data_IF_799293414995
#
_entry.id   IF_799293414995
#
_cell.length_a   1.000
_cell.length_b   1.000
_cell.length_c   1.000
_cell.angle_alpha   90.00
_cell.angle_beta   90.00
_cell.angle_gamma   90.00
#
_symmetry.space_group_name_H-M   'P 1'
#
loop_
_entity.id
_entity.type
_entity.pdbx_description
1 polymer ?
#
# COMPACT_ATOMS: atom_id res chain seq x y z
N UNK A 1 -32.44 3.65 -10.83
CA UNK A 1 -32.27 3.39 -9.29
C UNK A 1 -31.14 4.77 -9.30
N UNK A 2 -29.70 3.90 -10.34
CA UNK A 2 -28.20 5.38 -9.93
C UNK A 2 -28.54 6.44 -10.17
N UNK A 3 -29.31 6.83 -11.48
CA UNK A 3 -29.35 8.34 -11.90
C UNK A 3 -30.76 8.65 -10.92
N UNK A 4 -31.75 7.96 -10.39
CA UNK A 4 -32.07 8.97 -9.06
C UNK A 4 -31.75 9.15 -7.71
N UNK A 5 -31.25 8.48 -7.48
CA UNK A 5 -29.42 8.56 -6.20
C UNK A 5 -28.58 10.13 -6.33
N UNK A 6 -28.36 9.95 -7.75
CA UNK A 6 -27.43 11.47 -8.49
C UNK A 6 -28.04 12.20 -8.18
N UNK A 7 -29.55 12.48 -8.97
CA UNK A 7 -30.58 13.34 -8.50
C UNK A 7 -31.19 13.99 -7.04
N UNK A 8 -31.25 12.74 -6.35
CA UNK A 8 -31.16 13.59 -4.90
C UNK A 8 -30.47 13.93 -4.31
N UNK A 9 -28.76 13.57 -4.70
CA UNK A 9 -27.97 13.94 -3.75
C UNK A 9 -27.43 15.70 -4.27
N UNK A 10 -27.77 15.93 -5.27
CA UNK A 10 -28.03 17.18 -6.22
C UNK A 10 -28.72 17.71 -5.76
N UNK A 11 -29.84 17.67 -5.15
CA UNK A 11 -30.66 18.30 -4.70
C UNK A 11 -30.64 18.95 -3.56
N UNK A 12 -30.17 18.00 -2.55
CA UNK A 12 -29.52 18.36 -1.22
C UNK A 12 -28.31 18.94 -1.61
N UNK A 13 -27.59 19.69 -2.32
CA UNK A 13 -26.67 20.56 -2.74
C UNK A 13 -25.23 19.94 -3.09
N UNK A 14 -25.51 18.53 -2.69
CA UNK A 14 -23.92 18.02 -2.57
C UNK A 14 -23.42 18.23 -4.10
N UNK A 15 -21.97 17.91 -4.42
CA UNK A 15 -21.87 17.90 -5.98
C UNK A 15 -21.05 16.88 -6.39
N UNK A 16 -20.95 16.04 -7.37
CA UNK A 16 -21.06 14.33 -7.39
C UNK A 16 -19.92 14.85 -8.43
N UNK A 17 -18.74 14.45 -8.63
CA UNK A 17 -17.95 14.26 -9.49
C UNK A 17 -17.60 13.39 -9.59
N UNK A 18 -17.37 12.09 -9.15
CA UNK A 18 -17.03 10.69 -9.54
C UNK A 18 -17.97 9.91 -9.19
N UNK A 19 -18.37 8.39 -9.89
CA UNK A 19 -18.76 7.56 -9.47
C UNK A 19 -17.80 6.11 -9.64
N UNK A 20 -17.33 5.45 -8.57
CA UNK A 20 -16.53 4.53 -8.00
C UNK A 20 -17.38 2.89 -7.66
N UNK A 21 -16.76 2.02 -8.51
CA UNK A 21 -17.30 0.84 -8.16
C UNK A 21 -16.11 -0.75 -8.74
N UNK A 22 -16.37 -1.39 -8.72
CA UNK A 22 -15.20 -2.70 -8.70
C UNK A 22 -15.80 -3.10 -10.25
N UNK A 23 -14.36 -3.83 -10.94
CA UNK A 23 -14.79 -4.40 -11.93
C UNK A 23 -15.55 -5.00 -12.39
N UNK A 24 -16.42 -5.70 -11.89
CA UNK A 24 -17.69 -6.40 -11.84
C UNK A 24 -18.35 -6.23 -12.98
N UNK A 25 -18.64 -7.31 -13.90
CA UNK A 25 -19.45 -7.30 -15.40
C UNK A 25 -20.76 -6.61 -15.08
N UNK A 26 -21.25 -6.62 -13.96
CA UNK A 26 -22.82 -5.81 -13.84
C UNK A 26 -22.41 -4.50 -13.50
N UNK A 27 -21.35 -4.00 -13.15
CA UNK A 27 -20.94 -2.60 -12.94
C UNK A 27 -20.29 -1.95 -14.08
N UNK A 28 -19.44 -2.76 -15.16
CA UNK A 28 -18.82 -2.26 -16.05
C UNK A 28 -20.18 -2.10 -17.01
N UNK A 29 -21.80 -2.75 -16.86
CA UNK A 29 -22.46 -2.83 -18.03
C UNK A 29 -23.22 -1.42 -17.57
N UNK A 30 -23.37 -1.25 -15.77
CA UNK A 30 -23.96 -0.20 -15.34
C UNK A 30 -23.49 0.98 -15.87
N UNK A 31 -21.76 1.24 -16.01
CA UNK A 31 -20.82 2.21 -16.42
C UNK A 31 -21.45 2.86 -17.83
N UNK A 32 -20.82 1.23 -18.59
CA UNK A 32 -21.85 1.43 -20.31
C UNK A 32 -23.12 2.08 -20.84
N UNK A 33 -24.61 2.02 -19.55
CA UNK A 33 -25.22 2.46 -19.73
C UNK A 33 -25.52 3.64 -19.40
N UNK A 34 -24.39 4.64 -18.84
CA UNK A 34 -24.86 5.82 -18.39
C UNK A 34 -24.39 6.90 -19.59
N UNK A 35 -23.40 6.29 -20.52
CA UNK A 35 -22.91 6.29 -21.86
C UNK A 35 -23.79 6.98 -22.98
N UNK A 36 -24.08 7.73 -23.49
CA UNK A 36 -24.36 8.21 -24.60
C UNK A 36 -24.20 6.99 -25.64
N UNK A 37 -23.16 6.34 -25.86
CA UNK A 37 -22.91 5.63 -27.41
C UNK A 37 -23.15 4.25 -26.31
N UNK A 38 -23.57 3.91 -25.23
CA UNK A 38 -23.22 2.07 -24.55
C UNK A 38 -21.97 2.02 -24.15
N UNK A 39 -20.97 2.77 -24.62
CA UNK A 39 -19.42 2.23 -24.57
C UNK A 39 -18.76 3.36 -23.44
N UNK A 40 -18.25 1.72 -22.66
CA UNK A 40 -17.60 2.49 -21.26
C UNK A 40 -16.88 3.15 -21.75
N UNK A 41 -16.65 5.06 -21.23
CA UNK A 41 -15.99 6.27 -21.38
C UNK A 41 -15.39 6.24 -19.98
N UNK A 42 -14.05 6.85 -19.87
CA UNK A 42 -13.53 7.28 -18.30
C UNK A 42 -14.50 8.43 -18.19
N UNK A 43 -14.90 9.15 -18.66
CA UNK A 43 -15.32 10.46 -18.84
C UNK A 43 -16.97 10.62 -19.56
N UNK A 44 -17.66 11.17 -18.64
CA UNK A 44 -18.83 11.40 -19.43
C UNK A 44 -19.57 13.20 -18.74
N UNK A 45 -20.70 13.76 -19.33
CA UNK A 45 -21.15 15.09 -19.07
C UNK A 45 -21.66 14.25 -17.52
N UNK A 46 -22.16 15.59 -16.91
CA UNK A 46 -22.95 15.00 -15.93
C UNK A 46 -24.58 15.02 -16.16
N UNK A 47 -25.15 13.96 -15.52
CA UNK A 47 -26.59 14.05 -16.50
C UNK A 47 -27.92 14.64 -15.60
N UNK A 48 -27.48 16.05 -14.78
CA UNK A 48 -28.26 16.76 -14.40
C UNK A 48 -27.52 17.82 -14.56
N UNK A 49 -26.76 17.73 -15.10
CA UNK A 49 -25.70 19.36 -15.70
C UNK A 49 -25.11 19.55 -16.14
N UNK A 50 -25.41 20.10 -17.45
CA UNK A 50 -24.33 19.77 -18.65
C UNK A 50 -23.42 20.59 -18.50
N UNK A 51 -22.73 21.26 -17.76
CA UNK A 51 -21.54 22.33 -17.62
C UNK A 51 -20.68 21.68 -16.67
N UNK A 52 -20.81 20.48 -16.14
CA UNK A 52 -20.11 19.60 -15.26
C UNK A 52 -19.82 18.01 -16.04
N UNK A 53 -18.38 17.60 -15.27
CA UNK A 53 -17.83 16.28 -15.72
C UNK A 53 -18.67 15.12 -14.54
N UNK A 54 -19.03 14.06 -15.07
CA UNK A 54 -18.88 13.19 -13.83
C UNK A 54 -17.63 11.76 -14.56
N UNK A 55 -16.65 11.75 -13.80
CA UNK A 55 -15.86 10.86 -14.05
C UNK A 55 -16.19 9.44 -13.99
N UNK A 56 -15.84 8.35 -13.83
CA UNK A 56 -16.18 7.37 -13.53
C UNK A 56 -14.55 6.23 -13.73
N UNK A 57 -14.74 5.74 -12.48
CA UNK A 57 -13.44 4.98 -11.89
C UNK A 57 -13.89 3.78 -11.19
N UNK A 58 -12.64 2.50 -11.28
CA UNK A 58 -12.83 1.39 -11.15
C UNK A 58 -12.03 1.64 -9.79
N UNK A 59 -11.97 0.77 -8.93
CA UNK A 59 -11.34 0.86 -7.56
C UNK A 59 -10.18 0.54 -7.76
N UNK A 60 -8.83 1.36 -7.19
CA UNK A 60 -7.64 1.20 -7.64
C UNK A 60 -6.65 -0.40 -7.02
N UNK A 61 -7.95 -0.23 -5.53
CA UNK A 61 -7.43 -1.53 -4.43
C UNK A 61 -7.69 -2.69 -5.47
N UNK A 62 -8.78 -2.97 -6.06
CA UNK A 62 -9.40 -4.10 -6.82
C UNK A 62 -8.74 -4.44 -8.33
N UNK A 63 -8.31 -3.19 -8.59
CA UNK A 63 -6.89 -3.20 -9.98
C UNK A 63 -5.81 -3.78 -9.64
N UNK A 64 -5.22 -3.73 -7.99
CA UNK A 64 -4.08 -3.98 -7.46
C UNK A 64 -4.33 -5.56 -7.37
N UNK A 65 -5.10 -6.17 -6.99
CA UNK A 65 -5.42 -7.56 -6.57
C UNK A 65 -5.57 -8.15 -8.10
N UNK A 66 -6.21 -7.50 -9.14
CA UNK A 66 -6.18 -8.11 -10.58
C UNK A 66 -4.45 -7.87 -11.06
N UNK A 67 -4.19 -6.72 -11.36
CA UNK A 67 -2.83 -6.69 -11.67
C UNK A 67 -1.73 -8.39 -11.17
N UNK A 68 -1.59 -8.23 -9.47
CA UNK A 68 -1.17 -9.54 -8.88
C UNK A 68 -1.96 -10.87 -9.47
N UNK A 69 -3.15 -10.68 -9.53
CA UNK A 69 -3.49 -12.13 -9.64
C UNK A 69 -3.34 -12.53 -11.31
N UNK A 70 -3.87 -11.53 -11.71
CA UNK A 70 -3.14 -11.99 -13.35
C UNK A 70 -1.81 -12.44 -13.53
N UNK A 71 -0.42 -11.86 -12.81
CA UNK A 71 0.76 -12.73 -12.50
C UNK A 71 0.30 -14.18 -12.22
N UNK A 72 0.01 -13.93 -10.94
CA UNK A 72 -0.13 -15.77 -10.09
C UNK A 72 -0.49 -16.40 -11.48
N UNK A 73 -1.78 -16.56 -12.38
CA UNK A 73 -2.08 -17.15 -12.86
C UNK A 73 -2.15 -17.09 -14.42
N UNK A 74 -0.77 -16.52 -14.54
CA UNK A 74 -0.12 -16.77 -15.97
C UNK A 74 -0.01 -17.83 -16.65
N UNK A 75 -0.82 -17.75 -17.64
CA UNK A 75 -0.50 -19.39 -18.40
C UNK A 75 0.92 -19.65 -19.22
N UNK A 76 1.60 -18.36 -18.94
CA UNK A 76 3.45 -18.66 -18.99
C UNK A 76 4.10 -19.17 -18.07
N UNK A 77 3.70 -19.91 -16.74
CA UNK A 77 4.08 -20.46 -15.94
C UNK A 77 4.79 -19.08 -15.10
N UNK A 78 3.89 -17.96 -14.63
CA UNK A 78 4.42 -16.68 -14.02
C UNK A 78 5.14 -15.77 -14.76
N UNK A 79 4.75 -15.70 -16.19
CA UNK A 79 5.59 -14.85 -16.81
C UNK A 79 4.82 -13.69 -17.18
N UNK A 80 5.14 -12.33 -16.94
CA UNK A 80 3.93 -11.28 -17.27
C UNK A 80 5.26 -11.00 -19.03
N UNK A 81 4.85 -10.63 -19.89
CA UNK A 81 5.55 -10.17 -21.30
C UNK A 81 4.76 -8.47 -21.17
N UNK A 82 5.95 -7.13 -21.23
CA UNK A 82 5.42 -6.33 -21.40
C UNK A 82 6.65 -5.68 -21.70
N UNK A 83 6.27 -4.45 -22.76
CA UNK A 83 6.82 -3.30 -23.54
C UNK A 83 7.85 -2.26 -22.59
N UNK A 84 9.01 -2.17 -23.41
CA UNK A 84 9.95 -0.63 -21.85
C UNK A 84 8.92 0.20 -22.10
N UNK A 85 9.31 1.23 -21.17
CA UNK A 85 8.31 2.03 -21.08
C UNK A 85 8.85 3.49 -21.98
N UNK A 86 10.26 3.38 -21.92
CA UNK A 86 10.83 4.56 -23.11
C UNK A 86 10.82 3.85 -24.33
N UNK A 87 11.21 2.51 -24.87
CA UNK A 87 10.95 2.36 -25.95
C UNK A 87 10.01 1.00 -25.92
N UNK A 88 8.90 1.18 -26.79
CA UNK A 88 7.76 0.32 -26.84
C UNK A 88 8.32 -0.92 -27.65
N UNK A 89 9.19 -0.80 -28.58
CA UNK A 89 9.78 -1.99 -29.67
C UNK A 89 10.56 -2.87 -28.50
N UNK A 90 10.78 -2.80 -27.73
CA UNK A 90 11.70 -3.51 -26.59
C UNK A 90 10.72 -4.23 -25.48
N UNK A 91 10.93 -5.41 -25.43
CA UNK A 91 9.85 -6.15 -24.50
C UNK A 91 10.74 -6.84 -23.42
N UNK A 92 10.02 -6.09 -21.97
CA UNK A 92 10.96 -7.01 -20.98
C UNK A 92 9.67 -8.34 -20.25
N UNK A 93 10.39 -9.41 -19.61
CA UNK A 93 9.58 -10.28 -18.63
C UNK A 93 9.49 -9.82 -17.15
N UNK A 94 8.43 -10.38 -16.62
CA UNK A 94 8.58 -10.17 -15.50
C UNK A 94 8.22 -11.79 -14.59
N UNK A 95 9.31 -12.51 -14.27
CA UNK A 95 9.56 -13.22 -13.81
C UNK A 95 8.78 -14.26 -11.98
N UNK A 96 7.48 -14.35 -11.87
CA UNK A 96 7.36 -15.10 -10.53
C UNK A 96 8.03 -15.79 -10.14
N UNK A 97 8.91 -16.75 -10.65
CA UNK A 97 9.41 -18.20 -10.47
C UNK A 97 10.95 -17.54 -9.64
N UNK A 98 11.73 -15.98 -10.07
CA UNK A 98 12.52 -15.63 -9.11
C UNK A 98 12.10 -15.16 -7.40
N UNK A 99 10.87 -15.22 -7.51
CA UNK A 99 10.00 -15.10 -5.55
C UNK A 99 10.00 -16.30 -5.37
N UNK A 100 9.56 -17.24 -5.94
CA UNK A 100 9.27 -18.75 -5.37
C UNK A 100 11.08 -19.37 -5.53
N UNK A 101 12.04 -18.98 -6.28
CA UNK A 101 13.23 -19.34 -6.02
C UNK A 101 13.89 -18.69 -4.74
N UNK A 102 13.76 -17.40 -4.77
CA UNK A 102 14.37 -16.79 -3.52
C UNK A 102 13.53 -17.23 -2.03
N UNK A 103 12.10 -17.80 -2.23
CA UNK A 103 11.82 -18.09 -1.05
C UNK A 103 12.30 -19.58 -0.77
N UNK A 104 12.38 -20.72 -1.67
CA UNK A 104 12.54 -21.43 -1.33
C UNK A 104 14.46 -21.53 -0.92
N UNK A 105 14.97 -20.82 -1.43
CA UNK A 105 16.68 -20.95 -1.02
C UNK A 105 16.69 -20.32 0.35
N UNK A 106 16.03 -19.54 1.04
CA UNK A 106 15.82 -18.95 2.47
C UNK A 106 14.83 -19.87 3.17
N UNK A 107 14.18 -20.66 2.46
CA UNK A 107 12.99 -21.55 3.18
C UNK A 107 13.67 -22.26 4.97
N UNK A 108 14.71 -22.38 5.14
CA UNK A 108 15.74 -22.70 6.27
C UNK A 108 16.02 -21.81 6.61
N UNK A 109 16.02 -20.21 6.46
CA UNK A 109 17.82 -19.71 6.84
C UNK A 109 16.57 -18.69 8.17
N UNK A 110 16.85 -18.05 9.20
CA UNK A 110 16.55 -17.51 10.20
C UNK A 110 16.10 -16.33 9.42
N UNK A 111 17.10 -15.62 8.97
CA UNK A 111 17.31 -14.47 8.44
C UNK A 111 16.61 -14.70 6.73
N UNK A 112 16.48 -13.81 6.31
CA UNK A 112 15.32 -13.79 4.96
C UNK A 112 15.67 -12.22 4.59
N UNK A 113 16.12 -12.26 2.70
CA UNK A 113 16.23 -11.00 2.23
C UNK A 113 14.93 -10.62 1.68
N UNK A 114 13.99 -11.58 1.30
CA UNK A 114 12.56 -11.77 1.12
C UNK A 114 11.28 -11.97 2.57
N UNK A 115 11.95 -11.27 3.56
CA UNK A 115 10.90 -11.24 4.56
C UNK A 115 9.75 -11.76 4.46
N UNK A 116 9.02 -10.61 3.54
CA UNK A 116 7.92 -10.15 3.15
C UNK A 116 6.93 -11.66 2.16
N UNK A 117 8.07 -12.21 1.23
CA UNK A 117 7.47 -13.54 1.10
C UNK A 117 7.24 -15.07 1.96
N UNK A 118 6.12 -15.11 1.52
CA UNK A 118 5.32 -15.90 2.15
C UNK A 118 4.82 -17.15 1.63
N UNK A 119 4.75 -18.56 1.86
CA UNK A 119 3.59 -19.35 1.05
C UNK A 119 2.55 -18.99 0.33
N UNK A 120 1.50 -18.39 1.64
CA UNK A 120 0.78 -17.33 1.00
C UNK A 120 0.25 -16.47 0.09
N UNK A 121 1.57 -15.74 0.30
CA UNK A 121 1.77 -14.71 -1.24
C UNK A 121 1.78 -15.30 -2.77
N UNK A 122 2.63 -16.18 -2.12
CA UNK A 122 3.16 -17.05 -3.68
C UNK A 122 1.80 -17.80 -4.05
N UNK A 123 1.25 -18.48 -3.24
CA UNK A 123 0.26 -19.68 -3.23
C UNK A 123 -1.18 -19.38 -2.69
N UNK A 124 -1.88 -18.30 -3.78
CA UNK A 124 -2.94 -18.15 -3.15
C UNK A 124 -4.10 -18.73 -3.52
N UNK A 125 -4.97 -19.20 -2.42
CA UNK A 125 -6.30 -19.97 -2.51
C UNK A 125 -7.25 -19.02 -2.73
N UNK A 126 -8.38 -19.04 -3.57
CA UNK A 126 -9.78 -18.25 -3.62
C UNK A 126 -10.12 -17.64 -3.08
N UNK A 127 -10.14 -17.47 -1.77
CA UNK A 127 -10.10 -16.93 -0.86
C UNK A 127 -9.83 -15.78 0.01
N UNK A 128 -8.12 -15.83 -0.22
CA UNK A 128 -7.15 -15.15 -0.26
C UNK A 128 -6.85 -13.84 -1.34
N UNK A 129 -7.09 -14.20 -2.74
CA UNK A 129 -7.24 -13.48 -3.60
C UNK A 129 -7.70 -12.01 -3.28
N UNK A 130 -8.94 -12.07 -2.69
CA UNK A 130 -9.66 -10.65 -2.10
C UNK A 130 -8.51 -9.87 -1.40
N UNK A 131 -7.58 -10.56 -0.80
CA UNK A 131 -6.15 -9.62 0.29
C UNK A 131 -5.87 -8.85 -0.24
N UNK A 132 -5.86 -7.82 -0.32
CA UNK A 132 -4.69 -6.78 -0.78
C UNK A 132 -3.36 -6.29 0.32
N UNK A 133 -3.49 -7.27 1.06
CA UNK A 133 -2.35 -6.85 2.23
C UNK A 133 -1.29 -7.92 1.43
N UNK A 134 -1.84 -9.02 0.70
CA UNK A 134 -1.41 -10.06 0.09
C UNK A 134 -0.71 -9.54 -1.23
N UNK A 135 -1.51 -8.78 -1.71
CA UNK A 135 -0.85 -8.05 -3.08
C UNK A 135 0.23 -7.01 -2.53
N UNK A 136 0.47 -7.11 -1.68
CA UNK A 136 1.59 -5.44 -1.25
C UNK A 136 2.60 -6.06 -0.70
N UNK A 137 2.31 -7.13 -0.46
CA UNK A 137 3.38 -8.07 0.61
C UNK A 137 4.42 -8.50 -1.20
N UNK A 138 3.73 -9.00 -2.18
CA UNK A 138 4.53 -9.15 -3.40
C UNK A 138 4.99 -8.25 -4.43
N UNK A 139 3.86 -7.03 -4.38
CA UNK A 139 4.21 -6.08 -5.03
C UNK A 139 4.70 -5.36 -4.60
N UNK A 140 6.10 -5.32 -3.76
CA UNK A 140 7.33 -4.31 -2.95
C UNK A 140 8.64 -3.88 -3.36
N UNK A 141 9.03 -3.38 -3.42
CA UNK A 141 10.29 -2.75 -3.26
C UNK A 141 11.53 -3.32 -2.52
N UNK A 142 10.95 -3.90 -1.56
CA UNK A 142 11.79 -4.64 -0.27
C UNK A 142 12.19 -5.88 -1.70
N UNK A 143 11.06 -6.13 -1.82
CA UNK A 143 11.50 -7.62 -3.01
C UNK A 143 12.58 -7.50 -4.14
N UNK A 144 12.13 -6.15 -4.72
CA UNK A 144 13.38 -5.94 -5.92
C UNK A 144 14.18 -5.45 -5.21
N UNK A 145 14.53 -5.20 -4.11
CA UNK A 145 16.47 -4.93 -2.95
C UNK A 145 16.37 -6.32 -3.12
N UNK A 146 15.75 -7.16 -2.74
CA UNK A 146 16.08 -8.34 -2.22
C UNK A 146 16.54 -9.35 -3.59
N UNK A 147 15.50 -9.32 -4.62
CA UNK A 147 16.37 -9.52 -5.61
C UNK A 147 17.85 -9.54 -6.62
N UNK A 148 18.01 -8.12 -6.30
CA UNK A 148 19.03 -7.44 -6.64
C UNK A 148 20.46 -8.07 -5.76
N UNK A 149 19.71 -7.90 -4.77
CA UNK A 149 21.36 -7.85 -4.20
C UNK A 149 21.19 -9.73 -3.62
N UNK A 150 20.41 -10.66 -3.95
CA UNK A 150 21.00 -11.82 -3.93
C UNK A 150 21.33 -12.59 -5.00
N UNK A 151 20.88 -11.66 -6.36
CA UNK A 151 21.46 -12.33 -7.61
C UNK A 151 23.15 -11.75 -8.00
N UNK A 152 23.29 -11.11 -6.62
CA UNK A 152 24.81 -10.73 -7.41
C UNK A 152 25.66 -11.81 -6.45
N UNK A 153 25.53 -12.41 -5.80
CA UNK A 153 25.96 -13.78 -5.36
C UNK A 153 25.15 -15.00 -6.08
N UNK A 154 23.85 -15.14 -7.14
CA UNK A 154 24.14 -16.13 -7.08
C UNK A 154 23.54 -16.11 -8.94
N UNK A 155 24.25 -15.44 -9.74
CA UNK A 155 24.32 -14.91 -11.13
C UNK A 155 23.33 -15.88 -11.90
N UNK A 156 23.54 -16.79 -12.29
CA UNK A 156 22.66 -18.08 -12.86
C UNK A 156 21.73 -18.52 -12.08
N UNK A 157 20.91 -18.54 -11.38
CA UNK A 157 19.97 -18.74 -11.19
C UNK A 157 18.88 -18.20 -10.95
N UNK A 158 19.09 -16.71 -11.31
CA UNK A 158 17.58 -15.59 -11.23
C UNK A 158 17.41 -15.58 -13.01
N UNK A 159 16.57 -15.18 -13.49
CA UNK A 159 15.63 -14.91 -15.02
C UNK A 159 15.58 -13.24 -14.93
N UNK A 160 15.90 -12.87 -16.07
CA UNK A 160 15.73 -11.42 -16.58
C UNK A 160 15.24 -10.25 -14.80
N UNK A 161 16.25 -9.98 -14.08
CA UNK A 161 15.77 -9.84 -12.83
C UNK A 161 15.59 -8.08 -13.11
N UNK A 162 15.92 -6.80 -13.96
CA UNK A 162 15.82 -6.40 -14.52
C UNK A 162 14.49 -6.02 -15.08
N UNK A 163 13.80 -6.94 -15.75
CA UNK A 163 12.86 -6.74 -16.11
C UNK A 163 11.50 -7.01 -14.88
N UNK A 164 12.00 -8.06 -14.09
CA UNK A 164 10.99 -8.32 -13.01
C UNK A 164 10.82 -6.92 -12.11
N UNK A 165 12.12 -6.40 -11.84
CA UNK A 165 12.21 -5.08 -10.84
C UNK A 165 11.61 -3.92 -11.46
N UNK A 166 11.61 -3.89 -13.01
CA UNK A 166 11.46 -2.82 -13.69
C UNK A 166 9.52 -2.54 -13.61
N UNK A 167 9.16 -4.03 -13.59
CA UNK A 167 7.37 -3.89 -13.55
C UNK A 167 7.34 -3.89 -12.30
N UNK A 168 7.64 -3.98 -11.21
CA UNK A 168 7.11 -3.90 -10.02
C UNK A 168 7.39 -2.22 -9.29
N UNK A 169 8.82 -1.93 -9.21
CA UNK A 169 8.89 -0.57 -9.57
C UNK A 169 7.80 0.34 -10.49
N UNK A 170 7.70 -0.23 -11.43
CA UNK A 170 6.16 0.58 -12.38
C UNK A 170 5.09 0.36 -11.62
N UNK A 171 4.72 -0.81 -11.16
CA UNK A 171 3.11 -1.23 -10.05
C UNK A 171 3.06 -0.75 -8.77
N UNK A 172 3.94 -0.60 -8.44
CA UNK A 172 4.32 0.09 -7.00
C UNK A 172 4.17 1.45 -6.89
N UNK A 173 5.18 2.07 -7.69
CA UNK A 173 4.72 3.28 -8.01
C UNK A 173 3.70 4.02 -8.30
N UNK A 174 2.84 3.75 -9.06
CA UNK A 174 1.69 3.64 -9.69
C UNK A 174 0.38 3.41 -8.53
N UNK A 175 0.95 2.83 -7.70
CA UNK A 175 0.11 3.03 -6.53
C UNK A 175 -0.06 3.57 -5.14
N UNK A 176 1.72 4.03 -5.14
CA UNK A 176 1.79 4.90 -4.14
C UNK A 176 1.03 6.13 -4.23
N UNK A 177 1.12 6.89 -5.51
CA UNK A 177 0.12 7.71 -6.02
C UNK A 177 -1.31 7.71 -6.06
N UNK A 178 -1.71 6.71 -6.13
CA UNK A 178 -3.35 5.99 -6.18
C UNK A 178 -3.67 5.36 -4.70
N UNK A 179 -2.96 5.92 -4.19
CA UNK A 179 -3.77 5.47 -2.63
C UNK A 179 -2.49 6.21 -1.30
N UNK A 180 -2.56 7.91 -2.05
CA UNK A 180 -2.57 8.73 -0.99
C UNK A 180 -3.35 9.07 -0.05
N UNK A 181 -3.87 8.98 0.80
CA UNK A 181 -4.84 9.08 1.98
C UNK A 181 -4.81 10.38 2.57
N UNK A 182 -3.19 10.66 3.28
CA UNK A 182 -3.30 11.80 3.99
C UNK A 182 -2.17 12.91 3.58
N UNK A 183 -2.44 14.58 3.50
CA UNK A 183 -1.43 15.58 3.30
C UNK A 183 0.03 15.61 3.38
N UNK A 184 0.52 14.40 4.62
CA UNK A 184 1.76 14.47 5.45
C UNK A 184 2.25 13.32 5.08
N UNK A 185 2.03 11.85 4.39
CA UNK A 185 2.12 10.94 3.64
C UNK A 185 3.85 10.95 3.00
N UNK A 186 3.72 11.68 1.93
CA UNK A 186 4.93 12.07 1.25
C UNK A 186 6.05 12.41 2.20
N UNK A 187 5.87 13.34 3.01
CA UNK A 187 7.05 14.22 4.00
C UNK A 187 7.21 12.94 4.63
N UNK A 188 6.22 11.95 5.93
CA UNK A 188 6.73 11.43 6.60
C UNK A 188 7.26 10.10 5.87
N UNK A 189 7.69 9.61 4.71
CA UNK A 189 7.69 8.52 3.39
C UNK A 189 9.20 9.16 3.34
N UNK A 190 9.26 10.39 3.00
CA UNK A 190 10.21 10.54 2.24
C UNK A 190 10.12 10.33 0.93
N UNK A 191 9.26 10.44 0.17
CA UNK A 191 8.76 9.57 -0.85
C UNK A 191 7.70 10.93 -1.53
N UNK A 192 8.43 11.21 -3.36
CA UNK A 192 7.62 12.18 -3.89
C UNK A 192 6.63 11.78 -4.83
N UNK A 193 6.19 10.29 -4.97
CA UNK A 193 5.36 9.98 -5.44
C UNK A 193 3.68 9.96 -4.49
N UNK A 194 4.28 10.07 -3.01
CA UNK A 194 3.38 9.74 -1.85
C UNK A 194 2.94 11.18 -1.76
N UNK A 195 3.16 12.41 -2.17
CA UNK A 195 2.85 13.84 -2.18
C UNK A 195 1.38 13.67 -2.11
N UNK A 196 1.07 14.85 -1.65
CA UNK A 196 -0.45 15.43 -2.19
C UNK A 196 -0.69 15.95 -4.07
N UNK A 197 -1.31 15.71 -4.68
CA UNK A 197 -1.22 16.00 -6.03
C UNK A 197 -1.67 17.54 -6.18
N UNK A 198 -0.76 18.51 -5.88
CA UNK A 198 -0.78 19.82 -5.96
C UNK A 198 -0.85 20.92 -7.55
N UNK A 199 -1.14 21.54 -8.18
CA UNK A 199 -1.54 22.54 -9.34
C UNK A 199 0.05 22.37 -9.81
N UNK A 200 1.00 22.99 -9.05
CA UNK A 200 2.72 23.06 -9.57
C UNK A 200 3.42 22.03 -9.69
N UNK A 201 2.97 20.63 -8.91
CA UNK A 201 3.71 19.64 -8.99
C UNK A 201 3.00 18.38 -10.02
N UNK A 202 3.35 18.56 -11.47
CA UNK A 202 3.11 18.09 -12.21
C UNK A 202 3.96 16.32 -12.17
N UNK A 203 4.67 16.35 -11.47
CA UNK A 203 5.25 14.67 -10.91
C UNK A 203 4.50 13.68 -11.52
N UNK A 204 3.52 13.79 -10.25
CA UNK A 204 2.67 12.19 -10.19
C UNK A 204 1.59 12.33 -11.65
N UNK A 205 0.92 13.43 -12.45
CA UNK A 205 0.46 13.27 -13.07
C UNK A 205 0.81 12.75 -14.43
N UNK A 206 2.09 13.48 -14.65
CA UNK A 206 3.19 13.30 -15.56
C UNK A 206 3.42 11.62 -15.84
N UNK A 207 3.49 11.04 -14.40
CA UNK A 207 3.69 9.43 -14.27
C UNK A 207 2.39 8.81 -14.64
N UNK A 208 1.33 9.75 -14.60
CA UNK A 208 -0.13 9.32 -14.96
C UNK A 208 -0.75 8.95 -16.43
N UNK A 209 -0.28 9.97 -16.89
CA UNK A 209 -0.12 10.07 -18.57
C UNK A 209 1.11 8.85 -19.07
N UNK A 210 2.09 8.93 -18.83
CA UNK A 210 2.98 7.94 -19.35
C UNK A 210 2.33 6.26 -18.52
N UNK A 211 2.38 5.88 -17.91
CA UNK A 211 1.54 4.83 -17.49
C UNK A 211 0.38 4.51 -17.99
N UNK A 212 -0.73 5.45 -18.55
CA UNK A 212 -1.47 5.49 -19.42
C UNK A 212 -1.38 5.25 -20.95
N UNK A 213 -0.50 5.71 -21.32
CA UNK A 213 0.35 5.62 -22.86
C UNK A 213 0.89 4.25 -22.82
N UNK A 214 2.18 3.53 -21.64
CA UNK A 214 2.45 2.21 -21.40
C UNK A 214 1.52 1.12 -21.45
N UNK A 215 0.15 1.46 -20.59
CA UNK A 215 -0.31 0.65 -20.64
C UNK A 215 -1.56 0.02 -22.45
N UNK A 216 -1.56 1.63 -22.92
CA UNK A 216 -2.36 1.36 -24.11
C UNK A 216 -1.49 0.18 -25.49
N UNK A 217 -0.31 0.61 -25.03
CA UNK A 217 0.98 0.18 -26.18
C UNK A 217 1.25 -1.23 -25.65
N UNK A 218 1.09 -1.78 -24.24
CA UNK A 218 1.30 -3.04 -24.28
C UNK A 218 -0.15 -3.79 -24.29
N UNK A 219 -1.15 -3.09 -24.34
CA UNK A 219 -2.48 -3.83 -24.28
C UNK A 219 -2.60 -4.17 -25.79
N UNK A 220 -2.18 -3.36 -26.81
CA UNK A 220 -1.97 -3.92 -28.24
C UNK A 220 -0.70 -4.45 -28.76
N UNK A 221 0.05 -4.53 -28.01
CA UNK A 221 1.39 -5.30 -28.54
C UNK A 221 1.76 -6.81 -27.48
N UNK A 222 1.03 -6.79 -27.28
CA UNK A 222 1.22 -8.43 -26.50
C UNK A 222 -0.46 -9.08 -26.10
N UNK A 223 0.21 -10.49 -26.74
CA UNK A 223 -1.26 -11.24 -26.76
C UNK A 223 -2.07 -11.43 -25.08
N UNK A 224 -2.95 -11.73 -24.72
CA UNK A 224 -3.63 -11.32 -23.58
C UNK A 224 -3.11 -12.93 -22.83
N UNK A 225 -2.94 -14.06 -23.76
CA UNK A 225 -2.36 -14.56 -22.71
C UNK A 225 -0.54 -14.48 -21.81
N UNK A 226 -0.16 -13.55 -22.53
CA UNK A 226 1.38 -13.18 -22.05
C UNK A 226 1.17 -12.08 -21.25
N UNK A 227 0.02 -11.36 -20.95
CA UNK A 227 0.15 -9.76 -20.60
C UNK A 227 -1.50 -9.59 -19.48
N UNK A 228 -1.82 -8.17 -19.43
CA UNK A 228 -2.82 -8.96 -18.27
C UNK A 228 -3.81 -9.27 -19.16
N UNK A 229 -5.31 -9.53 -18.39
CA UNK A 229 -6.21 -9.85 -18.74
C UNK A 229 -6.98 -8.32 -19.94
N UNK A 230 -7.93 -8.74 -20.72
CA UNK A 230 -8.78 -7.56 -21.25
C UNK A 230 -9.60 -6.58 -20.07
N UNK A 231 -10.05 -7.08 -19.13
CA UNK A 231 -10.70 -6.75 -18.35
C UNK A 231 -9.87 -5.72 -17.45
N UNK A 232 -8.88 -6.22 -17.02
CA UNK A 232 -7.86 -5.90 -15.97
C UNK A 232 -7.35 -4.50 -17.10
N UNK A 233 -6.70 -4.73 -17.93
CA UNK A 233 -6.62 -3.30 -19.00
C UNK A 233 -7.61 -2.52 -19.09
N UNK A 234 -8.86 -2.72 -19.65
CA UNK A 234 -10.02 -1.62 -19.25
C UNK A 234 -9.70 -0.94 -18.74
N UNK A 235 -10.08 -1.64 -17.68
CA UNK A 235 -10.42 -1.25 -15.66
C UNK A 235 -8.97 0.03 -15.61
N UNK A 236 -8.01 -0.59 -15.64
CA UNK A 236 -6.25 0.01 -15.27
C UNK A 236 -6.33 1.75 -16.45
N UNK A 237 -6.35 1.62 -17.52
CA UNK A 237 -6.76 2.53 -18.80
C UNK A 237 -7.62 3.34 -18.11
N UNK A 238 -9.08 3.03 -18.14
CA UNK A 238 -10.14 3.82 -17.88
C UNK A 238 -9.59 4.77 -16.37
N UNK A 239 -9.45 3.95 -15.75
CA UNK A 239 -9.17 4.72 -14.17
C UNK A 239 -7.98 5.71 -14.44
N UNK A 240 -6.97 5.49 -14.98
CA UNK A 240 -5.65 6.16 -15.25
C UNK A 240 -6.59 7.78 -15.99
N UNK A 241 -6.89 7.42 -17.03
CA UNK A 241 -7.61 8.34 -18.20
C UNK A 241 -8.55 9.27 -17.61
N UNK A 242 -9.27 8.54 -16.37
CA UNK A 242 -10.50 9.59 -15.92
C UNK A 242 -9.74 10.55 -14.76
N UNK A 243 -8.50 9.84 -13.97
CA UNK A 243 -8.33 10.55 -12.89
C UNK A 243 -6.95 11.77 -13.58
N UNK A 244 -6.47 11.33 -15.03
CA UNK A 244 -5.73 12.63 -15.48
C UNK A 244 -6.07 13.69 -16.22
N UNK A 245 -7.94 13.55 -16.38
CA UNK A 245 -8.91 14.52 -16.39
C UNK A 245 -9.26 15.26 -15.45
N UNK A 246 -9.37 14.05 -14.31
CA UNK A 246 -10.09 14.85 -13.08
C UNK A 246 -9.41 15.97 -12.26
N UNK A 247 -8.20 15.52 -12.21
CA UNK A 247 -6.93 16.27 -11.68
C UNK A 247 -7.22 17.89 -12.15
N UNK A 248 -6.88 18.15 -13.25
CA UNK A 248 -7.11 19.26 -13.61
C UNK A 248 -8.45 20.04 -13.89
N UNK A 249 -9.66 19.08 -14.29
CA UNK A 249 -10.45 19.67 -13.29
C UNK A 249 -11.06 19.77 -12.47
N UNK A 250 -10.73 19.52 -11.29
CA UNK A 250 -11.11 19.71 -10.04
C UNK A 250 -10.40 21.35 -9.56
N UNK A 251 -9.07 21.55 -9.83
CA UNK A 251 -8.01 22.18 -9.52
C UNK A 251 -8.97 23.85 -10.24
N UNK A 252 -9.19 23.75 -11.83
CA UNK A 252 -9.66 24.78 -12.74
C UNK A 252 -11.12 25.06 -12.06
N UNK A 253 -11.73 24.12 -12.39
CA UNK A 253 -13.55 24.07 -11.52
C UNK A 253 -13.65 24.62 -9.98
N UNK A 254 -13.10 24.04 -9.27
CA UNK A 254 -13.05 23.96 -7.68
C UNK A 254 -12.20 24.42 -6.85
N UNK A 255 -11.36 24.68 -7.85
CA UNK A 255 -9.95 25.92 -6.85
C UNK A 255 -9.33 24.92 -5.87
N UNK A 256 -9.17 24.10 -5.82
CA UNK A 256 -8.87 22.64 -4.48
C UNK A 256 -7.47 23.14 -4.49
N UNK A 257 -6.86 23.17 -3.23
CA UNK A 257 -5.88 23.66 -3.04
C UNK A 257 -4.59 22.03 -3.25
N UNK A 258 -5.30 20.91 -2.99
CA UNK A 258 -4.29 19.65 -3.24
C UNK A 258 -5.67 18.70 -3.40
N UNK A 259 -5.24 17.14 -4.13
CA UNK A 259 -5.93 16.21 -4.45
C UNK A 259 -5.02 14.99 -3.57
N UNK A 260 -6.06 14.39 -2.86
CA UNK A 260 -5.65 12.80 -2.46
C UNK A 260 -6.65 11.61 -3.08
N UNK A 261 -5.63 10.94 -4.16
CA UNK A 261 -6.21 10.06 -4.52
C UNK A 261 -6.38 8.93 -3.92
N UNK A 262 -5.95 8.55 -3.08
CA UNK A 262 -6.61 7.80 -1.55
C UNK A 262 -8.08 7.45 -1.32
N UNK A 263 -8.94 9.02 -1.67
CA UNK A 263 -10.30 9.29 -1.11
C UNK A 263 -10.96 8.86 -2.57
N UNK A 264 -10.07 8.24 -3.60
CA UNK A 264 -11.08 7.43 -4.83
C UNK A 264 -11.04 6.42 -4.89
N UNK A 265 -11.79 5.75 -3.63
CA UNK A 265 -11.81 3.90 -3.90
C UNK A 265 -12.92 3.59 -2.50
N UNK A 266 -13.17 2.44 -2.69
CA UNK A 266 -14.59 1.87 -1.95
C UNK A 266 -13.72 1.38 -0.54
N UNK A 267 -12.95 1.37 -0.33
CA UNK A 267 -12.53 1.32 1.38
C UNK A 267 -13.22 1.58 2.47
N UNK A 268 -13.90 3.14 2.30
CA UNK A 268 -15.21 3.36 3.22
C UNK A 268 -16.39 2.53 3.19
N UNK A 269 -16.69 2.12 1.99
CA UNK A 269 -18.16 1.34 2.04
C UNK A 269 -17.76 -0.46 2.18
N UNK A 270 -16.15 -0.34 1.75
CA UNK A 270 -16.02 -2.03 3.00
C UNK A 270 -16.55 -2.17 4.16
N UNK A 271 -15.64 -1.16 4.67
CA UNK A 271 -15.41 -0.77 6.45
C UNK A 271 -16.95 -0.70 6.45
N UNK A 272 -17.58 -0.23 6.21
CA UNK A 272 -18.77 -0.05 6.49
C UNK A 272 -19.67 -1.42 6.38
N UNK A 273 -19.50 -2.15 5.28
CA UNK A 273 -19.88 -3.96 5.54
C UNK A 273 -19.01 -4.68 6.74
N UNK A 274 -17.90 -4.47 6.61
CA UNK A 274 -17.57 -4.84 8.14
C UNK A 274 -18.07 -4.46 9.25
N UNK A 275 -18.37 -3.60 9.81
CA UNK A 275 -19.29 -3.21 10.68
C UNK A 275 -20.52 -4.04 10.76
N UNK A 276 -21.47 -3.60 9.83
CA UNK A 276 -22.48 -4.94 9.63
C UNK A 276 -22.31 -6.18 9.79
N UNK A 277 -20.99 -6.78 9.22
CA UNK A 277 -20.88 -8.12 10.25
C UNK A 277 -20.53 -7.95 11.04
N UNK A 278 -19.43 -7.54 11.95
CA UNK A 278 -18.96 -7.18 13.44
C UNK A 278 -20.31 -7.10 14.13
N UNK A 279 -21.18 -6.46 13.68
CA UNK A 279 -22.53 -5.77 15.08
C UNK A 279 -23.57 -7.69 14.56
N UNK A 280 -23.44 -8.13 13.78
CA UNK A 280 -24.36 -9.45 13.60
C UNK A 280 -23.27 -10.55 14.14
N UNK A 281 -22.30 -10.05 15.41
CA UNK A 281 -21.46 -11.75 15.77
C UNK A 281 -20.71 -12.28 15.34
N UNK A 282 -19.84 -11.08 14.02
CA UNK A 282 -18.67 -11.28 12.94
C UNK A 282 -18.77 -12.05 12.35
N UNK A 283 -20.10 -12.72 11.81
CA UNK A 283 -20.83 -13.31 10.69
C UNK A 283 -20.70 -13.08 9.35
N UNK A 284 -19.96 -13.97 8.44
CA UNK A 284 -19.84 -13.30 7.22
C UNK A 284 -21.16 -13.41 6.37
N UNK A 285 -21.90 -14.33 6.10
CA UNK A 285 -23.30 -14.27 5.83
C UNK A 285 -24.42 -13.43 7.12
N UNK A 286 -24.77 -12.42 6.49
CA UNK A 286 -25.54 -12.16 7.12
C UNK A 286 -27.04 -11.65 6.11
N UNK A 287 -28.38 -11.73 7.07
CA UNK A 287 -29.88 -11.49 6.56
C UNK A 287 -29.45 -10.09 6.11
N UNK A 288 -30.87 -9.93 4.84
CA UNK A 288 -31.08 -7.91 4.59
C UNK A 288 -31.82 -7.33 6.16
N UNK A 289 -32.51 -8.14 7.05
CA UNK A 289 -32.84 -7.44 8.01
C UNK A 289 -31.67 -7.26 9.19
N UNK A 290 -30.83 -7.96 9.27
CA UNK A 290 -29.90 -7.43 9.86
C UNK A 290 -28.87 -6.45 9.61
N UNK A 291 -28.60 -6.38 8.03
CA UNK A 291 -27.85 -4.87 7.75
C UNK A 291 -28.87 -3.63 7.83
N UNK A 292 -30.21 -3.99 7.96
CA UNK A 292 -31.15 -2.97 8.19
C UNK A 292 -31.41 -2.35 9.46
N UNK A 293 -31.18 -3.49 10.75
CA UNK A 293 -31.09 -3.04 11.89
C UNK A 293 -29.58 -2.35 12.37
N UNK A 294 -28.65 -3.16 12.10
CA UNK A 294 -27.56 -2.74 11.96
C UNK A 294 -27.17 -1.28 11.50
N UNK A 295 -27.76 -1.05 9.97
CA UNK A 295 -27.73 0.32 9.79
C UNK A 295 -28.47 1.96 10.48
N UNK A 296 -29.67 1.22 11.55
CA UNK A 296 -30.00 1.72 12.21
C UNK A 296 -29.20 2.33 13.57
N UNK A 297 -28.93 1.31 14.07
CA UNK A 297 -27.24 1.08 15.16
C UNK A 297 -26.63 2.19 14.85
N UNK A 298 -26.06 1.99 13.50
CA UNK A 298 -24.77 3.15 13.31
C UNK A 298 -25.12 4.54 13.07
N UNK A 299 -26.36 4.83 12.54
CA UNK A 299 -26.88 6.36 12.00
C UNK A 299 -27.13 6.81 13.58
N UNK A 300 -27.78 6.32 14.59
CA UNK A 300 -28.07 6.15 15.92
C UNK A 300 -26.31 6.93 16.73
N UNK A 301 -25.48 5.61 16.55
CA UNK A 301 -24.04 5.96 17.13
C UNK A 301 -23.64 7.03 16.36
N UNK A 302 -23.33 7.79 15.28
CA UNK A 302 -23.02 8.80 14.37
C UNK A 302 -23.50 9.81 14.95
N UNK A 303 -25.21 9.90 15.31
CA UNK A 303 -26.10 10.71 15.71
C UNK A 303 -25.31 11.26 17.39
N UNK A 304 -24.97 10.46 18.32
CA UNK A 304 -24.83 10.49 19.49
C UNK A 304 -23.48 11.14 19.55
N UNK A 305 -22.42 10.53 18.40
CA UNK A 305 -21.03 10.93 18.68
C UNK A 305 -20.57 12.78 18.12
N UNK A 306 -21.59 12.80 16.74
CA UNK A 306 -21.70 14.16 17.10
C UNK A 306 -22.35 15.10 17.52
N UNK A 307 -23.32 14.50 18.28
CA UNK A 307 -23.96 15.34 19.50
C UNK A 307 -22.80 15.78 20.77
N UNK A 308 -22.12 14.72 20.76
CA UNK A 308 -20.98 14.39 22.30
C UNK A 308 -20.33 15.09 21.87
N UNK A 309 -19.72 15.84 20.57
CA UNK A 309 -18.26 16.08 20.31
C UNK A 309 -18.60 17.66 20.40
N UNK A 310 -20.27 17.97 20.99
CA UNK A 310 -20.55 19.03 21.14
C UNK A 310 -20.13 19.31 22.95
N UNK A 311 -19.82 18.20 23.50
CA UNK A 311 -19.53 18.29 24.74
C UNK A 311 -17.89 18.19 25.28
N UNK A 312 -17.45 19.83 26.10
CA UNK A 312 -16.45 19.92 26.36
C UNK A 312 -15.90 19.23 27.56
N UNK A 313 -16.01 17.15 27.51
CA UNK A 313 -15.41 16.53 28.37
C UNK A 313 -14.09 15.75 28.20
N UNK A 314 -12.96 16.11 28.42
CA UNK A 314 -11.73 15.31 28.07
C UNK A 314 -11.77 14.16 28.82
N UNK A 315 -11.49 12.99 27.59
CA UNK A 315 -11.76 11.48 28.46
C UNK A 315 -10.83 11.29 29.75
N UNK A 316 -9.48 11.44 29.40
CA UNK A 316 -8.77 12.11 30.95
C UNK A 316 -8.77 12.14 31.71
N UNK A 317 -10.26 12.66 32.32
CA UNK A 317 -11.32 13.04 33.68
C UNK A 317 -11.84 11.74 34.41
N UNK A 318 -12.03 10.56 33.44
CA UNK A 318 -12.90 9.12 33.74
C UNK A 318 -11.78 8.16 33.98
N UNK A 319 -10.66 8.39 33.87
CA UNK A 319 -9.61 7.10 34.28
C UNK A 319 -8.65 7.79 35.04
N UNK A 320 -8.69 7.21 36.52
CA UNK A 320 -7.60 7.40 37.35
C UNK A 320 -6.23 6.90 36.84
N UNK A 321 -5.45 7.59 36.87
CA UNK A 321 -3.59 6.99 36.53
C UNK A 321 -2.91 6.87 37.38
N UNK A 322 -2.94 5.51 38.17
CA UNK A 322 -2.08 5.67 39.09
C UNK A 322 -0.43 5.48 38.87
N UNK A 323 0.15 6.40 39.45
CA UNK A 323 1.93 6.61 39.19
C UNK A 323 2.22 5.63 40.02
N UNK A 324 3.03 5.19 38.95
CA UNK A 324 4.31 4.19 39.25
C UNK A 324 5.46 4.86 39.88
N UNK A 325 5.59 4.33 40.85
CA UNK A 325 7.37 5.38 41.33
C UNK A 325 8.24 4.09 40.62
N UNK A 326 9.37 4.74 40.49
CA UNK A 326 10.70 4.09 39.33
C UNK A 326 11.35 3.58 41.11
N UNK A 327 12.06 2.00 40.84
CA UNK A 327 12.55 1.54 41.91
C UNK A 327 13.63 1.77 41.23
N UNK A 328 14.97 1.92 41.32
CA UNK A 328 16.36 1.51 40.92
C UNK A 328 17.08 -0.40 41.13
N UNK A 329 17.07 -0.56 40.28
CA UNK A 329 17.93 -2.15 40.31
C UNK A 329 19.20 -1.80 40.18
N UNK A 330 20.10 -2.82 41.44
CA UNK A 330 21.68 -3.28 41.34
C UNK A 330 21.93 -3.72 40.14
N UNK A 331 22.66 -3.68 39.60
CA UNK A 331 23.32 -4.07 37.94
C UNK A 331 24.22 -5.12 37.81
N UNK A 332 24.75 -5.30 39.27
CA UNK A 332 26.30 -5.77 39.06
C UNK A 332 25.78 -6.99 39.93
N UNK A 333 24.39 -7.78 39.40
CA UNK A 333 23.63 -9.35 39.77
C UNK A 333 23.86 -9.69 38.63
N UNK A 334 23.74 -9.12 37.63
CA UNK A 334 23.59 -9.74 36.31
C UNK A 334 25.36 -10.45 35.16
N UNK A 335 25.83 -10.05 36.30
CA UNK A 335 27.04 -10.33 35.51
C UNK A 335 27.52 -11.71 34.76
N UNK A 336 26.84 -12.53 35.72
CA UNK A 336 27.32 -14.30 35.59
C UNK A 336 26.23 -14.69 34.28
N UNK A 337 25.57 -13.90 33.85
CA UNK A 337 24.69 -14.20 32.83
C UNK A 337 25.62 -14.16 31.14
N UNK A 338 26.75 -12.65 31.20
CA UNK A 338 27.16 -12.64 29.90
C UNK A 338 28.71 -14.03 29.20
N UNK A 339 28.26 -14.97 29.92
CA UNK A 339 29.28 -15.88 29.84
C UNK A 339 28.97 -16.58 28.73
N UNK A 340 27.98 -16.70 27.94
CA UNK A 340 27.40 -17.51 26.62
C UNK A 340 27.82 -16.48 25.34
N UNK A 341 29.61 -16.45 25.56
CA UNK A 341 30.25 -16.24 23.98
C UNK A 341 29.12 -16.46 22.98
N UNK A 342 28.36 -15.83 22.53
CA UNK A 342 28.02 -15.82 20.93
C UNK A 342 28.97 -15.75 19.89
N UNK A 343 29.57 -17.14 19.46
CA UNK A 343 30.60 -16.25 18.28
C UNK A 343 30.08 -15.84 16.92
N UNK A 344 30.61 -14.72 17.01
CA UNK A 344 30.23 -14.03 15.62
C UNK A 344 30.72 -14.80 14.17
N UNK A 345 31.87 -15.56 14.42
CA UNK A 345 32.81 -16.01 13.34
C UNK A 345 31.81 -16.98 12.52
N UNK A 346 30.69 -17.58 12.94
CA UNK A 346 29.74 -18.25 12.02
C UNK A 346 28.47 -17.59 11.38
N UNK A 347 28.56 -15.89 10.87
CA UNK A 347 27.77 -15.62 10.33
C UNK A 347 28.29 -15.27 8.98
N UNK A 348 28.06 -15.33 7.78
CA UNK A 348 27.82 -15.32 6.37
C UNK A 348 27.72 -13.65 6.38
N UNK A 349 29.24 -12.85 5.57
CA UNK A 349 29.26 -12.03 5.55
C UNK A 349 28.13 -10.76 5.22
N UNK A 350 27.04 -11.39 4.01
CA UNK A 350 25.95 -11.20 3.32
C UNK A 350 25.02 -10.80 4.79
N UNK A 351 25.30 -11.84 5.40
CA UNK A 351 24.05 -11.17 6.95
C UNK A 351 24.49 -10.20 8.17
N UNK A 352 25.79 -10.47 8.22
CA UNK A 352 26.28 -9.52 8.91
C UNK A 352 25.15 -7.94 9.32
N UNK A 353 25.37 -7.40 8.03
CA UNK A 353 24.58 -5.85 7.87
C UNK A 353 23.18 -5.83 8.34
N UNK A 354 22.51 -6.55 8.33
CA UNK A 354 20.95 -6.79 8.38
C UNK A 354 21.06 -7.21 9.66
N UNK A 355 21.73 -8.04 10.49
CA UNK A 355 21.85 -8.43 12.01
C UNK A 355 22.28 -6.74 12.88
N UNK A 356 23.29 -6.36 12.21
CA UNK A 356 23.79 -4.97 12.63
C UNK A 356 22.46 -4.34 12.74
N UNK A 357 21.52 -3.84 11.79
CA UNK A 357 20.52 -3.61 11.52
C UNK A 357 19.31 -3.58 12.26
N UNK A 358 18.69 -5.17 12.51
CA UNK A 358 17.72 -5.61 13.74
C UNK A 358 18.31 -5.46 14.99
N UNK A 359 19.65 -5.68 15.27
CA UNK A 359 20.20 -5.13 16.84
C UNK A 359 20.10 -3.65 17.30
N UNK A 360 20.37 -3.12 16.44
CA UNK A 360 20.01 -1.27 16.48
C UNK A 360 18.56 -1.03 16.61
N UNK A 361 17.83 -1.84 15.65
CA UNK A 361 16.25 -1.58 15.96
C UNK A 361 15.53 -1.89 17.28
N UNK A 362 16.16 -3.04 18.24
CA UNK A 362 15.60 -3.29 19.08
C UNK A 362 16.44 -3.08 20.19
N UNK A 363 16.85 -2.72 20.18
CA UNK A 363 18.02 -1.34 20.95
C UNK A 363 17.19 -0.06 21.38
N UNK A 364 16.81 0.77 20.10
CA UNK A 364 16.26 1.83 19.94
C UNK A 364 14.56 1.39 20.64
N UNK A 365 13.66 0.38 20.17
CA UNK A 365 12.64 0.07 20.52
C UNK A 365 12.65 -0.16 22.46
N UNK A 366 13.57 -0.82 22.85
CA UNK A 366 13.49 -0.93 24.04
C UNK A 366 13.98 0.56 25.17
N UNK A 367 14.96 0.96 24.32
CA UNK A 367 15.09 2.07 25.03
C UNK A 367 14.13 3.13 24.61
N UNK A 368 12.88 3.45 24.23
CA UNK A 368 11.95 4.20 23.91
C UNK A 368 10.91 3.86 25.04
N UNK A 369 10.98 2.72 25.65
CA UNK A 369 10.03 1.93 26.68
C UNK A 369 10.78 2.31 27.97
N UNK A 370 12.11 2.00 28.00
CA UNK A 370 12.83 1.96 29.48
C UNK A 370 13.32 3.54 29.73
N UNK A 371 12.60 4.06 30.89
CA UNK A 371 13.52 5.58 31.24
C UNK A 371 14.92 5.06 32.34
N UNK A 372 15.29 3.69 32.52
CA UNK A 372 16.47 3.36 33.15
C UNK A 372 17.60 3.43 32.54
N UNK A 373 18.75 4.21 33.23
CA UNK A 373 19.68 5.03 32.84
C UNK A 373 20.64 3.70 33.13
N UNK A 374 20.57 2.74 33.80
CA UNK A 374 21.52 1.63 33.46
C UNK A 374 20.73 0.93 32.33
N UNK A 375 19.87 0.20 31.71
CA UNK A 375 19.40 0.24 30.34
C UNK A 375 20.03 1.13 29.04
N UNK A 376 20.14 2.69 29.43
CA UNK A 376 20.55 3.15 28.54
C UNK A 376 21.59 2.95 28.08
N UNK A 377 22.62 2.82 29.38
CA UNK A 377 24.29 2.97 29.27
C UNK A 377 24.40 1.04 28.82
N UNK A 378 23.94 0.58 28.89
CA UNK A 378 24.25 -1.35 28.59
C UNK A 378 24.00 -1.35 26.93
N UNK A 379 23.36 -0.29 26.66
CA UNK A 379 22.38 -0.45 25.04
C UNK A 379 23.37 0.45 23.77
N UNK A 380 23.98 1.67 25.32
CA UNK A 380 24.79 2.61 24.11
C UNK A 380 26.20 1.94 24.31
N UNK A 381 26.93 1.37 23.70
CA UNK A 381 28.17 1.04 23.73
C UNK A 381 29.26 2.30 23.23
N UNK A 382 30.22 3.01 24.31
CA UNK A 382 30.74 3.88 24.42
C UNK A 382 31.51 3.45 23.29
N UNK A 383 31.83 5.00 21.91
CA UNK A 383 32.67 5.30 21.20
C UNK A 383 33.92 5.48 21.11
N UNK A 384 35.22 4.75 21.86
CA UNK A 384 36.14 4.38 22.01
C UNK A 384 36.54 3.55 20.82
N UNK A 385 37.26 3.90 19.85
CA UNK A 385 37.55 2.62 19.03
C UNK A 385 39.10 2.40 20.13
N UNK A 386 39.92 0.97 19.54
CA UNK A 386 41.37 0.71 19.36
C UNK A 386 40.72 -0.71 18.88
N UNK A 387 41.63 -1.03 17.74
CA UNK A 387 41.79 -2.93 17.58
C UNK A 387 40.84 -3.47 16.11
N UNK A 388 41.02 -3.44 15.51
CA UNK A 388 41.05 -4.58 14.12
C UNK A 388 39.61 -4.93 14.24
N UNK A 389 38.50 -5.53 15.03
CA UNK A 389 37.50 -6.11 14.76
C UNK A 389 36.11 -5.33 15.33
N UNK A 390 35.07 -5.64 14.11
CA UNK A 390 34.16 -4.98 13.97
C UNK A 390 33.53 -5.73 15.13
N UNK A 391 33.27 -5.36 16.27
CA UNK A 391 32.14 -6.04 17.25
C UNK A 391 30.66 -5.36 16.93
N UNK A 392 29.58 -5.95 16.48
CA UNK A 392 28.30 -5.79 15.58
C UNK A 392 27.05 -4.86 16.68
N UNK A 393 27.69 -4.06 16.97
CA UNK A 393 26.67 -2.92 17.60
C UNK A 393 26.93 -1.64 17.47
N UNK A 394 27.64 -1.14 16.34
CA UNK A 394 27.40 0.36 16.07
C UNK A 394 26.12 1.20 16.03
N UNK A 395 26.02 1.48 16.86
CA UNK A 395 24.82 2.74 17.13
C UNK A 395 25.02 4.26 15.89
N UNK A 396 23.75 4.02 15.17
CA UNK A 396 23.57 4.79 14.19
C UNK A 396 23.09 6.46 14.72
N UNK A 397 24.35 7.24 15.10
CA UNK A 397 23.81 8.66 15.52
C UNK A 397 22.56 8.96 15.10
N UNK A 398 21.52 9.68 16.52
CA UNK A 398 20.78 10.47 16.16
C UNK A 398 20.79 11.76 15.38
N UNK A 399 20.68 12.23 14.82
CA UNK A 399 20.38 13.32 14.49
C UNK A 399 18.81 13.56 15.02
N UNK A 400 18.93 14.93 15.88
CA UNK A 400 17.69 15.16 16.08
C UNK A 400 16.74 15.79 14.69
N UNK A 401 15.83 15.40 14.89
CA UNK A 401 14.34 15.47 13.79
C UNK A 401 13.85 17.02 14.54
N UNK A 402 14.25 18.28 13.90
CA UNK A 402 14.44 19.46 14.03
C UNK A 402 12.31 19.39 15.06
N UNK A 403 12.41 19.81 16.15
CA UNK A 403 11.34 20.22 16.87
C UNK A 403 11.06 21.55 16.79
N UNK A 404 9.79 21.44 15.57
CA UNK A 404 9.13 22.40 15.35
C UNK A 404 7.48 22.25 15.51
N UNK A 405 7.01 23.23 16.31
CA UNK A 405 5.04 23.60 16.95
C UNK A 405 4.94 23.52 16.02
#
# INVERSE_FOLDING_TARGET
MLLSVIKEIEQIGFKIVCLISDNNIINRKAFELLTPNKLLQPVIPHPFDAERLLFILFDSVHILKCIRNNWLSSKNNGTLTFPDRKNYSIFQKAYLKNFEMLFQMEQKSLIKYGHLLSRKVLYLSSIQKQNVNLALKLLNEKNTTALKCISKHYPTTFRDIEGTCSFIETVVTWWKIMNVCSPYEGRHLNDLYREPIRFDNATQLNFLKDMTLWLKNWKLSVHSNNGLSPQTFQSLITVNEAVVQLIPYLFQKYKMDYILLGKFQTDDLEARFGAYRQLSGSNYYISFVQVLENERKLRFKSCVIVSAKNLNVPLKTLIPLEERSRETVDVNLYDDVLHDSFSVECVPDDVLPILTYISGFVVRKELNKKQCVTCITWFQLDKTHEDGYLRPFTAFTCYPAPVSF
#
